data_IF_940660763445
#
_entry.id   IF_940660763445
#
_cell.length_a   1.000
_cell.length_b   1.000
_cell.length_c   1.000
_cell.angle_alpha   90.00
_cell.angle_beta   90.00
_cell.angle_gamma   90.00
#
_symmetry.space_group_name_H-M   'P 1'
#
loop_
_entity.id
_entity.type
_entity.pdbx_description
1 polymer ?
#
# COMPACT_ATOMS: atom_id res chain seq x y z
N UNK A 1 -13.80 -12.43 10.75
CA UNK A 1 -12.76 -12.30 10.13
C UNK A 1 -11.63 -13.56 10.10
N UNK A 2 -11.66 -14.23 9.24
CA UNK A 2 -10.66 -15.52 9.38
C UNK A 2 -9.26 -14.81 8.98
N UNK A 3 -8.26 -15.34 9.76
CA UNK A 3 -6.89 -15.32 9.89
C UNK A 3 -6.50 -15.52 7.88
N UNK A 4 -5.72 -15.13 7.26
CA UNK A 4 -5.84 -15.18 6.18
C UNK A 4 -4.93 -16.26 5.94
N UNK A 5 -5.28 -17.44 5.44
CA UNK A 5 -4.18 -18.64 5.26
C UNK A 5 -2.47 -17.54 4.80
N UNK A 6 -1.74 -17.95 5.45
CA UNK A 6 -0.74 -17.55 5.07
C UNK A 6 0.02 -17.75 4.14
N UNK A 7 -0.58 -18.60 3.37
CA UNK A 7 -0.03 -18.87 1.90
C UNK A 7 -0.78 -18.07 0.92
N UNK A 8 -1.73 -17.22 1.55
CA UNK A 8 -2.82 -17.18 0.24
C UNK A 8 -1.90 -15.12 0.30
N UNK A 9 -2.00 -14.26 0.88
CA UNK A 9 -1.08 -12.88 1.58
C UNK A 9 -0.17 -12.87 0.79
N UNK A 10 0.69 -14.27 0.18
CA UNK A 10 2.02 -13.86 -0.51
C UNK A 10 1.05 -13.73 -2.16
N UNK A 11 0.10 -14.59 -2.51
CA UNK A 11 -0.49 -14.66 -3.90
C UNK A 11 -1.20 -13.52 -4.16
N UNK A 12 -1.73 -12.60 -3.47
CA UNK A 12 -2.43 -11.52 -3.47
C UNK A 12 -1.40 -10.30 -3.47
N UNK A 13 -0.07 -10.30 -2.78
CA UNK A 13 0.90 -10.00 -3.47
C UNK A 13 1.48 -9.66 -4.32
N UNK A 14 1.12 -10.65 -5.03
CA UNK A 14 1.49 -10.88 -6.39
C UNK A 14 1.10 -10.19 -7.51
N UNK A 15 0.02 -10.23 -6.99
CA UNK A 15 -1.80 -9.72 -8.29
C UNK A 15 -1.54 -8.17 -7.86
N UNK A 16 -1.38 -7.85 -6.94
CA UNK A 16 -1.88 -6.66 -6.54
C UNK A 16 -0.40 -5.66 -6.46
N UNK A 17 0.70 -6.13 -6.42
CA UNK A 17 1.54 -5.37 -7.38
C UNK A 17 1.41 -4.44 -8.00
N UNK A 18 1.53 -3.23 -7.61
CA UNK A 18 1.64 -1.74 -8.73
C UNK A 18 1.89 -2.05 -10.01
N UNK A 19 2.61 -2.78 -10.82
CA UNK A 19 3.03 -3.34 -11.95
C UNK A 19 1.86 -3.68 -13.28
N UNK A 20 1.25 -4.75 -11.96
CA UNK A 20 -0.19 -5.10 -12.53
C UNK A 20 -1.06 -4.24 -12.66
N UNK A 21 -1.64 -3.18 -12.54
CA UNK A 21 -2.61 -2.11 -12.19
C UNK A 21 -2.87 -1.68 -13.37
N UNK A 22 -3.96 -1.63 -13.63
CA UNK A 22 -4.42 -0.52 -15.65
C UNK A 22 -5.57 -0.32 -14.94
N UNK A 23 -6.39 0.55 -15.72
CA UNK A 23 -7.91 1.08 -16.23
C UNK A 23 -8.63 -0.23 -17.24
N UNK A 24 -9.34 -0.78 -16.85
CA UNK A 24 -10.07 -1.85 -18.26
C UNK A 24 -11.28 -0.70 -18.93
N UNK A 25 -11.74 -1.37 -19.68
CA UNK A 25 -12.41 -0.45 -20.87
C UNK A 25 -13.79 0.26 -20.11
N UNK A 26 -14.01 -0.57 -18.94
CA UNK A 26 -15.44 0.22 -18.30
C UNK A 26 -14.73 1.49 -16.94
N UNK A 27 -13.01 1.29 -17.42
CA UNK A 27 -12.80 2.25 -16.39
C UNK A 27 -12.24 1.76 -14.93
N UNK A 28 -12.55 0.75 -14.91
CA UNK A 28 -12.00 0.17 -13.47
C UNK A 28 -10.92 0.06 -13.08
N UNK A 29 -10.40 0.33 -11.87
CA UNK A 29 -9.00 0.27 -11.62
C UNK A 29 -8.58 -1.22 -11.09
N UNK A 30 -7.71 -1.88 -12.08
CA UNK A 30 -7.73 -3.09 -12.17
C UNK A 30 -6.55 -4.40 -11.84
N UNK A 31 -6.45 -5.55 -11.61
CA UNK A 31 -4.82 -5.69 -11.24
C UNK A 31 -4.98 -6.89 -11.90
N UNK A 32 -3.88 -7.27 -13.01
CA UNK A 32 -3.81 -8.23 -13.75
C UNK A 32 -3.72 -9.50 -13.02
N UNK A 33 -4.01 -10.68 -13.41
CA UNK A 33 -3.58 -12.07 -12.52
C UNK A 33 -1.87 -12.32 -13.70
N UNK A 34 -0.95 -12.59 -12.77
CA UNK A 34 0.16 -12.90 -13.58
C UNK A 34 -0.16 -14.40 -14.43
N UNK A 35 0.30 -14.39 -15.66
CA UNK A 35 0.51 -15.76 -15.72
C UNK A 35 0.77 -16.75 -15.81
N UNK A 36 1.68 -16.82 -14.32
CA UNK A 36 2.85 -17.76 -13.88
C UNK A 36 2.19 -18.31 -12.64
N UNK A 37 0.77 -17.59 -12.33
CA UNK A 37 -0.08 -18.91 -11.30
C UNK A 37 -0.79 -19.97 -12.04
N UNK A 38 -0.44 -21.01 -11.51
CA UNK A 38 -1.20 -22.23 -11.45
C UNK A 38 -2.45 -22.28 -11.27
N UNK A 39 -3.28 -23.10 -11.67
CA UNK A 39 -4.47 -23.74 -11.18
C UNK A 39 -4.66 -23.76 -9.45
N UNK A 40 -3.52 -24.50 -9.19
CA UNK A 40 -3.48 -24.56 -7.54
C UNK A 40 -3.46 -23.13 -7.21
N UNK A 41 -3.02 -22.14 -7.43
CA UNK A 41 -2.84 -20.79 -6.66
C UNK A 41 -3.87 -20.14 -6.68
N UNK A 42 -5.22 -20.38 -7.70
CA UNK A 42 -6.19 -20.18 -8.16
C UNK A 42 -7.22 -20.61 -7.49
N UNK A 43 -7.26 -21.90 -7.23
CA UNK A 43 -8.41 -22.65 -6.13
C UNK A 43 -8.12 -21.72 -4.80
N UNK A 44 -6.76 -21.72 -4.64
CA UNK A 44 -6.27 -21.83 -2.99
C UNK A 44 -6.75 -20.08 -2.80
N UNK A 45 -6.90 -19.42 -3.90
CA UNK A 45 -7.68 -17.76 -3.87
C UNK A 45 -9.28 -18.39 -3.45
N UNK A 46 -9.26 -19.13 -4.52
CA UNK A 46 -10.61 -19.15 -4.36
C UNK A 46 -11.74 -19.86 -2.93
N UNK A 47 -10.60 -20.85 -2.47
CA UNK A 47 -11.32 -21.60 -1.54
C UNK A 47 -11.37 -20.40 0.17
N UNK A 48 -10.12 -19.16 0.08
CA UNK A 48 -10.38 -18.44 0.76
C UNK A 48 -11.65 -17.26 0.69
N UNK A 49 -11.90 -17.24 -0.60
CA UNK A 49 -13.54 -16.07 -0.86
C UNK A 49 -12.36 -15.10 -1.59
N UNK A 50 -11.09 -15.26 -1.82
CA UNK A 50 -10.59 -13.84 -2.05
C UNK A 50 -9.98 -13.58 -3.48
N UNK A 51 -10.84 -14.09 -4.16
CA UNK A 51 -10.76 -13.85 -5.64
C UNK A 51 -10.39 -12.67 -6.24
N UNK A 52 -9.53 -12.29 -6.79
CA UNK A 52 -8.94 -10.88 -7.23
C UNK A 52 -9.80 -10.01 -8.49
N UNK A 53 -9.87 -9.32 -8.35
CA UNK A 53 -10.95 -7.93 -9.18
C UNK A 53 -12.43 -8.34 -9.21
N UNK A 54 -13.18 -8.77 -7.75
CA UNK A 54 -14.51 -8.38 -7.53
C UNK A 54 -14.55 -7.52 -6.70
N UNK A 55 -15.66 -6.83 -7.76
CA UNK A 55 -16.01 -5.57 -7.67
C UNK A 55 -17.55 -5.75 -7.07
N UNK A 56 -17.46 -4.76 -5.68
CA UNK A 56 -18.87 -3.62 -5.56
C UNK A 56 -19.25 -2.66 -5.83
N UNK A 57 -20.44 -2.10 -6.15
CA UNK A 57 -20.77 -0.46 -6.45
C UNK A 57 -22.28 -0.70 -5.66
N UNK A 58 -22.15 0.28 -4.51
CA UNK A 58 -23.14 0.63 -3.65
C UNK A 58 -23.62 1.82 -3.99
N UNK A 59 -24.93 1.73 -4.02
CA UNK A 59 -25.66 3.60 -3.72
C UNK A 59 -24.77 4.31 -2.67
N UNK A 60 -24.87 5.37 -2.45
CA UNK A 60 -24.83 6.43 -1.51
C UNK A 60 -25.33 5.77 -0.43
N UNK A 61 -26.79 6.18 -0.67
CA UNK A 61 -27.80 5.85 0.85
C UNK A 61 -27.49 4.55 1.37
N UNK A 62 -26.75 3.05 0.22
CA UNK A 62 -27.04 1.96 0.47
C UNK A 62 -25.39 2.25 1.42
N UNK A 63 -24.56 2.97 0.96
CA UNK A 63 -23.31 2.53 1.70
C UNK A 63 -23.79 2.89 2.99
N UNK A 64 -24.28 4.19 3.16
CA UNK A 64 -24.42 4.50 4.62
C UNK A 64 -25.39 3.69 5.99
N UNK A 65 -26.31 3.11 4.79
CA UNK A 65 -27.35 2.13 5.69
C UNK A 65 -26.38 1.32 6.44
N UNK A 66 -25.78 0.93 5.40
CA UNK A 66 -24.74 -1.07 5.64
C UNK A 66 -23.66 -0.52 6.76
N UNK A 67 -23.02 0.83 6.40
CA UNK A 67 -21.97 0.97 7.27
C UNK A 67 -22.77 1.58 9.21
N UNK A 68 -23.76 2.22 8.83
CA UNK A 68 -24.48 2.60 10.24
C UNK A 68 -24.74 0.74 11.17
N UNK A 69 -25.68 0.34 10.53
CA UNK A 69 -26.49 -1.37 10.30
C UNK A 69 -25.16 -1.93 11.55
N UNK A 70 -24.28 -2.42 10.46
CA UNK A 70 -22.86 -3.02 10.64
C UNK A 70 -22.41 -2.44 12.20
N UNK A 71 -22.10 -1.08 11.94
CA UNK A 71 -21.30 -0.47 13.67
C UNK A 71 -22.51 -0.71 14.39
N UNK A 72 -24.07 -0.79 14.87
CA UNK A 72 -24.75 -0.71 16.06
C UNK A 72 -24.67 -2.48 16.42
N UNK A 73 -24.20 -3.04 15.15
CA UNK A 73 -24.39 -4.32 16.11
C UNK A 73 -22.92 -4.89 15.99
N UNK A 74 -21.85 -3.91 16.45
CA UNK A 74 -20.41 -4.63 16.67
C UNK A 74 -20.30 -4.02 18.11
N UNK A 75 -20.06 -4.73 19.35
CA UNK A 75 -19.92 -4.51 20.51
C UNK A 75 -19.00 -3.55 20.83
N UNK A 76 -18.44 -2.31 21.17
CA UNK A 76 -17.69 -1.53 21.39
C UNK A 76 -16.40 -2.27 21.88
N UNK A 77 -16.84 -2.47 23.13
CA UNK A 77 -15.61 -3.56 23.88
C UNK A 77 -15.16 -4.52 23.38
N UNK A 78 -15.41 -5.28 22.37
CA UNK A 78 -15.30 -6.39 21.87
C UNK A 78 -14.51 -5.60 20.37
N UNK A 79 -14.26 -4.59 20.24
CA UNK A 79 -13.65 -3.77 19.08
C UNK A 79 -12.56 -3.11 19.88
N UNK A 80 -12.61 -3.03 20.79
CA UNK A 80 -11.42 -2.12 21.51
C UNK A 80 -10.55 -3.45 22.07
N UNK A 81 -10.71 -4.40 22.29
CA UNK A 81 -10.25 -5.19 22.72
C UNK A 81 -9.65 -6.27 21.39
N UNK A 82 -9.69 -6.02 20.38
CA UNK A 82 -9.20 -6.64 19.06
C UNK A 82 -8.52 -5.34 18.49
N UNK A 83 -8.55 -4.22 18.33
CA UNK A 83 -7.97 -3.25 18.38
C UNK A 83 -6.73 -3.56 19.22
N UNK A 84 -6.31 -3.24 20.44
CA UNK A 84 -5.18 -3.69 21.01
C UNK A 84 -4.52 -4.89 20.53
N UNK A 85 -5.35 -5.76 20.69
CA UNK A 85 -4.97 -7.07 19.98
C UNK A 85 -3.98 -7.69 18.91
N UNK A 86 -4.61 -6.45 17.76
CA UNK A 86 -4.02 -6.31 16.80
C UNK A 86 -2.39 -5.60 16.67
N UNK A 87 -2.13 -5.19 17.88
CA UNK A 87 -0.56 -4.13 18.04
C UNK A 87 0.48 -5.64 17.88
N UNK A 88 0.53 -6.87 18.38
CA UNK A 88 1.19 -7.69 18.34
C UNK A 88 0.86 -9.14 18.16
N UNK A 89 -0.46 -9.33 19.01
CA UNK A 89 -0.40 -11.07 18.52
C UNK A 89 -1.70 -11.30 17.45
N UNK A 90 -2.35 -10.66 16.68
CA UNK A 90 -3.59 -10.89 16.01
C UNK A 90 -2.78 -9.82 14.81
N UNK A 91 -4.05 -10.53 13.87
CA UNK A 91 -3.81 -10.13 12.06
C UNK A 91 -3.89 -8.80 12.52
N UNK A 92 -3.34 -7.39 11.90
CA UNK A 92 -3.39 -6.32 11.25
C UNK A 92 -4.85 -5.55 11.11
N UNK A 93 -5.43 -6.22 10.31
CA UNK A 93 -7.18 -6.05 9.95
C UNK A 93 -7.95 -5.90 11.17
N UNK A 94 -7.72 -6.12 12.23
CA UNK A 94 -8.64 -5.98 13.41
C UNK A 94 -8.19 -4.81 13.74
N UNK A 95 -7.09 -4.10 13.81
CA UNK A 95 -7.24 -2.56 13.56
C UNK A 95 -7.93 -1.75 13.38
N UNK A 96 -8.59 -2.28 11.96
CA UNK A 96 -9.98 -1.51 11.27
C UNK A 96 -11.30 -1.22 11.84
N UNK A 97 -11.56 -2.28 12.62
CA UNK A 97 -13.34 -2.54 13.57
C UNK A 97 -13.17 -1.10 14.40
N UNK A 98 -12.30 -1.02 14.97
CA UNK A 98 -12.72 -0.10 16.02
C UNK A 98 -12.87 1.59 15.37
N UNK A 99 -11.93 1.97 14.52
CA UNK A 99 -12.22 3.13 13.66
C UNK A 99 -13.32 3.08 12.75
N UNK A 100 -13.88 2.13 12.57
CA UNK A 100 -14.82 1.49 11.65
C UNK A 100 -16.07 1.92 12.11
N UNK A 101 -15.85 1.09 13.27
CA UNK A 101 -17.30 0.91 14.75
C UNK A 101 -17.72 2.71 14.92
N UNK A 102 -16.75 3.64 15.13
CA UNK A 102 -16.40 4.63 15.57
C UNK A 102 -17.22 5.84 14.47
N UNK A 103 -17.17 5.56 12.93
CA UNK A 103 -17.45 6.27 12.01
C UNK A 103 -18.94 5.84 12.00
N UNK A 104 -19.42 4.63 11.54
CA UNK A 104 -20.58 4.26 11.28
C UNK A 104 -21.58 4.61 12.94
N UNK A 105 -21.31 4.91 14.13
CA UNK A 105 -22.22 5.39 15.09
C UNK A 105 -22.18 6.63 14.54
N UNK A 106 -21.30 7.31 14.54
CA UNK A 106 -21.97 8.59 14.86
C UNK A 106 -22.52 9.77 13.05
N UNK A 107 -21.90 8.85 12.02
CA UNK A 107 -22.17 9.02 10.37
C UNK A 107 -23.41 9.83 10.58
N UNK A 108 -23.72 10.95 10.10
CA UNK A 108 -24.84 11.05 10.11
C UNK A 108 -25.94 10.40 8.77
N UNK A 109 -27.09 10.17 8.68
CA UNK A 109 -27.96 10.68 7.28
C UNK A 109 -27.37 11.68 6.58
N UNK A 110 -27.61 11.44 5.24
CA UNK A 110 -27.19 12.78 4.79
C UNK A 110 -27.70 12.59 3.39
N UNK A 111 -28.27 13.89 2.59
CA UNK A 111 -27.64 13.66 1.31
C UNK A 111 -26.25 13.54 0.65
N UNK A 112 -26.40 12.68 -0.37
CA UNK A 112 -24.90 13.12 -1.24
C UNK A 112 -24.64 14.07 -1.45
N UNK A 113 -23.40 15.35 -1.38
CA UNK A 113 -23.49 16.33 -1.24
C UNK A 113 -21.97 16.79 -2.50
N UNK A 114 -21.67 16.35 -3.32
CA UNK A 114 -20.65 16.26 -4.01
C UNK A 114 -19.68 17.41 -3.49
N UNK A 115 -18.55 17.56 -3.90
CA UNK A 115 -17.06 17.90 -4.00
C UNK A 115 -16.42 18.15 -4.49
N UNK A 116 -15.33 18.73 -5.23
CA UNK A 116 -14.34 18.51 -6.17
C UNK A 116 -13.56 16.97 -5.86
N UNK A 117 -13.70 16.59 -7.03
CA UNK A 117 -12.86 15.58 -7.20
C UNK A 117 -14.13 13.98 -7.34
N UNK A 118 -15.60 14.94 -6.92
CA UNK A 118 -16.41 13.69 -7.23
C UNK A 118 -16.44 12.57 -5.89
N UNK A 119 -16.15 12.89 -4.90
CA UNK A 119 -16.63 12.48 -3.66
C UNK A 119 -17.95 13.63 -2.68
N UNK A 120 -18.73 13.10 -1.72
CA UNK A 120 -19.06 13.38 -0.59
C UNK A 120 -18.40 14.07 0.15
N UNK A 121 -18.98 15.58 0.36
CA UNK A 121 -18.15 16.59 1.19
C UNK A 121 -18.67 16.74 2.53
N UNK A 122 -19.24 14.61 3.13
CA UNK A 122 -19.87 14.93 4.20
C UNK A 122 -19.63 13.72 4.78
N UNK A 123 -19.03 12.32 3.80
CA UNK A 123 -18.43 11.02 3.82
C UNK A 123 -17.84 10.77 3.70
N UNK A 124 -16.91 11.50 2.01
CA UNK A 124 -16.33 11.31 0.96
C UNK A 124 -16.66 9.68 0.26
N UNK A 125 -17.47 9.62 -0.09
CA UNK A 125 -18.63 8.25 -0.44
C UNK A 125 -18.24 8.87 -2.03
N UNK A 126 -17.58 8.20 -2.67
CA UNK A 126 -17.58 8.18 -4.37
C UNK A 126 -18.28 7.03 -5.30
N UNK A 127 -19.33 7.23 -6.38
CA UNK A 127 -19.63 6.51 -7.16
C UNK A 127 -18.53 5.34 -7.80
N UNK A 128 -17.58 5.17 -7.33
CA UNK A 128 -16.49 3.85 -8.25
C UNK A 128 -16.82 2.50 -7.39
N UNK A 129 -16.07 1.98 -8.57
CA UNK A 129 -16.26 0.41 -8.14
C UNK A 129 -15.14 -0.01 -7.33
N UNK A 130 -15.11 -0.94 -5.94
CA UNK A 130 -14.31 -1.62 -4.87
C UNK A 130 -14.07 -2.62 -5.38
N UNK A 131 -12.66 -2.85 -5.18
CA UNK A 131 -12.39 -4.73 -5.49
C UNK A 131 -12.21 -4.54 -4.07
N UNK A 132 -12.98 -5.69 -3.65
CA UNK A 132 -13.44 -6.20 -2.39
C UNK A 132 -12.06 -7.00 -1.79
N UNK A 133 -11.53 -7.68 -2.92
CA UNK A 133 -10.44 -8.51 -2.41
C UNK A 133 -9.63 -7.41 -2.16
N UNK A 134 -8.78 -6.66 -2.44
CA UNK A 134 -7.79 -5.59 -2.39
C UNK A 134 -8.58 -4.73 -1.30
N UNK A 135 -9.78 -4.28 -0.96
CA UNK A 135 -10.25 -3.74 0.23
C UNK A 135 -9.56 -4.61 1.28
N UNK A 136 -9.81 -6.12 1.39
CA UNK A 136 -9.08 -7.28 1.92
C UNK A 136 -7.82 -6.67 2.36
N UNK A 137 -7.29 -7.07 1.55
CA UNK A 137 -5.46 -7.41 1.10
C UNK A 137 -4.66 -6.02 2.23
N UNK A 138 -5.39 -5.27 1.88
CA UNK A 138 -4.79 -4.00 2.40
C UNK A 138 -5.09 -4.16 3.77
N UNK A 139 -6.30 -4.33 4.40
CA UNK A 139 -6.74 -4.20 5.59
C UNK A 139 -5.96 -5.31 6.34
N UNK A 140 -5.21 -6.44 5.93
CA UNK A 140 -4.47 -7.43 6.62
C UNK A 140 -3.00 -6.98 6.48
N UNK A 141 -2.90 -6.32 5.22
CA UNK A 141 -1.59 -5.82 5.11
C UNK A 141 -0.81 -4.57 6.40
N UNK A 142 -1.81 -3.72 6.27
CA UNK A 142 -1.35 -2.46 7.37
C UNK A 142 -2.47 -2.01 8.32
N UNK A 143 -3.60 -2.75 8.00
CA UNK A 143 -4.64 -2.02 8.91
C UNK A 143 -5.45 -1.17 8.33
N UNK A 144 -5.06 -0.74 7.40
CA UNK A 144 -6.12 0.13 6.30
C UNK A 144 -7.63 -0.01 6.37
N UNK A 145 -8.36 1.01 5.49
CA UNK A 145 -9.84 0.35 4.93
C UNK A 145 -10.76 0.99 6.05
N UNK A 146 -10.60 1.38 6.88
CA UNK A 146 -11.84 1.85 7.53
C UNK A 146 -12.88 3.11 7.80
N UNK A 147 -13.22 3.26 6.24
CA UNK A 147 -13.74 4.10 6.00
C UNK A 147 -13.56 5.38 6.02
N UNK A 148 -11.77 5.70 6.69
CA UNK A 148 -11.60 7.17 6.81
C UNK A 148 -11.32 7.54 5.22
N UNK A 149 -11.29 7.26 3.90
CA UNK A 149 -11.04 7.98 2.54
C UNK A 149 -12.81 7.53 1.95
N UNK A 150 -13.03 6.50 2.14
CA UNK A 150 -14.84 5.85 1.33
C UNK A 150 -15.38 5.04 2.33
N UNK A 151 -16.71 5.36 2.96
CA UNK A 151 -17.42 4.78 3.71
C UNK A 151 -17.71 3.24 3.42
N UNK A 152 -18.06 2.92 2.24
CA UNK A 152 -17.59 1.32 2.11
C UNK A 152 -16.81 0.79 2.59
N UNK A 153 -15.70 0.87 2.83
CA UNK A 153 -14.37 0.74 2.91
C UNK A 153 -14.57 0.06 4.79
N UNK A 154 -14.97 1.23 5.49
CA UNK A 154 -15.56 0.96 6.31
C UNK A 154 -16.75 -0.55 6.79
N UNK A 155 -18.00 -0.28 5.92
CA UNK A 155 -19.05 -1.22 6.25
C UNK A 155 -18.12 -2.83 5.80
N UNK A 156 -17.16 -2.74 4.66
CA UNK A 156 -16.83 -3.92 4.56
C UNK A 156 -16.00 -4.52 5.62
N UNK A 157 -15.07 -3.96 6.29
CA UNK A 157 -14.35 -3.60 7.38
C UNK A 157 -15.47 -4.38 8.48
N UNK A 158 -16.29 -3.84 8.80
CA UNK A 158 -17.31 -4.16 9.54
C UNK A 158 -18.22 -5.61 9.31
N UNK A 159 -18.69 -6.20 8.37
CA UNK A 159 -19.38 -6.89 7.22
C UNK A 159 -18.17 -8.31 7.77
N UNK A 160 -17.04 -8.17 7.41
CA UNK A 160 -16.15 -9.32 7.66
C UNK A 160 -16.25 -9.76 8.98
N UNK A 161 -16.39 -9.20 10.10
CA UNK A 161 -16.10 -9.35 11.09
C UNK A 161 -17.50 -9.98 12.12
N UNK A 162 -19.04 -9.12 11.87
CA UNK A 162 -19.97 -9.42 12.14
C UNK A 162 -20.99 -10.79 12.63
N UNK A 163 -20.44 -11.75 11.25
CA UNK A 163 -21.16 -12.94 11.71
C UNK A 163 -20.53 -13.64 12.26
N UNK A 164 -19.06 -13.37 12.78
CA UNK A 164 -18.11 -14.03 13.58
C UNK A 164 -18.80 -14.15 14.73
N UNK A 165 -18.96 -15.19 15.23
CA UNK A 165 -19.22 -15.52 16.93
C UNK A 165 -18.45 -14.87 17.79
N UNK A 166 -18.52 -14.40 19.09
CA UNK A 166 -17.73 -13.84 20.02
C UNK A 166 -16.83 -14.29 20.83
N UNK A 167 -16.68 -15.42 20.13
CA UNK A 167 -15.61 -16.50 20.72
C UNK A 167 -14.23 -16.56 20.20
N UNK A 168 -14.50 -15.83 18.51
CA UNK A 168 -13.95 -15.84 17.45
C UNK A 168 -13.14 -14.58 17.54
N UNK A 169 -13.31 -13.53 18.21
CA UNK A 169 -12.69 -12.46 18.28
C UNK A 169 -11.17 -12.43 19.22
N UNK A 170 -10.54 -11.79 18.43
CA UNK A 170 -8.80 -11.85 19.25
C UNK A 170 -9.30 -11.11 20.52
N UNK A 171 -8.81 -11.79 21.65
CA UNK A 171 -8.54 -10.64 22.89
C UNK A 171 -6.90 -10.35 22.94
N UNK A 172 -6.79 -9.29 23.80
CA UNK A 172 -5.50 -8.33 23.69
C UNK A 172 -4.44 -9.81 24.71
N UNK A 173 -3.30 -10.11 24.25
CA UNK A 173 -3.01 -10.81 25.64
C UNK A 173 -2.28 -9.07 25.99
N UNK A 174 -1.20 -10.06 27.58
CA UNK A 174 -0.77 -8.89 28.46
C UNK A 174 0.52 -8.43 27.58
N UNK A 175 1.01 -8.84 26.56
CA UNK A 175 2.58 -8.18 25.99
C UNK A 175 1.85 -6.78 24.34
N UNK A 176 0.20 -7.49 24.36
CA UNK A 176 -0.45 -6.29 23.35
C UNK A 176 -0.91 -5.15 24.38
N UNK A 177 -1.30 -5.80 25.44
CA UNK A 177 -1.83 -4.21 26.54
C UNK A 177 -0.26 -3.72 26.71
N UNK A 178 0.67 -4.16 26.61
CA UNK A 178 1.66 -3.37 27.23
C UNK A 178 2.78 -2.71 26.12
N UNK A 179 2.28 -3.33 24.77
CA UNK A 179 2.90 -2.19 23.72
C UNK A 179 1.76 -1.02 23.69
N UNK A 180 0.76 -1.62 23.96
CA UNK A 180 -0.38 0.01 23.72
C UNK A 180 -0.03 0.82 24.77
N UNK A 181 0.05 0.42 25.80
CA UNK A 181 0.45 1.74 26.83
C UNK A 181 2.30 1.89 26.71
N UNK A 182 2.53 1.43 26.42
CA UNK A 182 4.15 1.93 25.95
C UNK A 182 4.26 3.00 24.89
N UNK A 183 2.95 2.87 23.45
CA UNK A 183 2.89 3.47 22.62
C UNK A 183 2.32 5.16 23.50
N UNK A 184 1.02 4.35 24.14
CA UNK A 184 0.71 5.77 24.80
C UNK A 184 1.92 6.53 25.22
N UNK A 185 2.31 6.19 26.61
CA UNK A 185 3.54 6.78 27.65
C UNK A 185 4.44 7.28 26.23
N UNK A 186 4.60 6.89 25.13
CA UNK A 186 5.76 7.13 24.33
C UNK A 186 5.35 8.83 24.00
N UNK A 187 4.07 8.76 23.28
CA UNK A 187 3.37 9.81 22.91
C UNK A 187 3.42 11.19 23.90
N UNK A 188 3.07 10.32 25.21
CA UNK A 188 3.40 11.24 25.52
C UNK A 188 4.29 12.23 26.41
N UNK A 189 5.42 11.32 26.41
CA UNK A 189 6.89 12.01 26.42
C UNK A 189 7.61 12.82 25.61
N UNK A 190 6.74 13.35 24.25
CA UNK A 190 7.54 13.68 23.22
C UNK A 190 7.67 15.19 23.75
N UNK A 191 9.11 15.59 23.28
CA UNK A 191 8.85 17.54 23.09
C UNK A 191 7.38 18.08 22.61
N UNK A 192 7.02 19.21 23.17
CA UNK A 192 5.40 19.76 23.41
C UNK A 192 5.31 20.07 21.54
N UNK A 193 6.49 20.22 20.98
CA UNK A 193 6.06 20.91 20.10
C UNK A 193 6.31 19.74 19.04
N UNK A 194 6.52 18.61 18.78
CA UNK A 194 6.70 17.50 18.44
C UNK A 194 5.32 17.02 17.50
N UNK A 195 5.60 16.78 16.62
CA UNK A 195 4.53 16.57 15.31
C UNK A 195 4.23 15.54 15.10
N UNK A 196 3.34 15.07 14.10
CA UNK A 196 2.88 13.35 13.03
C UNK A 196 4.03 12.66 13.05
N UNK A 197 5.05 13.42 12.50
CA UNK A 197 6.13 12.86 11.94
C UNK A 197 7.37 12.82 12.92
N UNK A 198 7.32 13.33 13.52
CA UNK A 198 8.45 13.20 14.57
C UNK A 198 8.04 12.06 15.80
N UNK A 199 6.14 12.17 16.17
CA UNK A 199 6.01 10.78 16.55
C UNK A 199 5.94 9.57 16.16
N UNK A 200 5.77 9.53 14.19
CA UNK A 200 5.91 8.18 14.11
C UNK A 200 7.59 7.65 13.86
N UNK A 201 8.67 8.70 13.81
CA UNK A 201 9.79 8.25 13.51
C UNK A 201 10.31 7.95 15.06
N UNK A 202 9.92 8.17 16.22
CA UNK A 202 9.93 7.70 17.81
C UNK A 202 8.89 6.62 17.99
N UNK A 203 7.74 6.30 17.18
CA UNK A 203 7.20 4.80 17.39
C UNK A 203 8.34 3.79 16.51
N UNK A 204 8.61 4.20 15.65
CA UNK A 204 9.68 3.47 14.19
C UNK A 204 10.81 2.69 15.14
N UNK A 205 11.10 4.19 15.87
CA UNK A 205 12.38 4.07 16.63
C UNK A 205 12.49 3.10 18.10
N UNK A 206 11.52 2.95 18.53
CA UNK A 206 11.02 2.29 19.50
C UNK A 206 10.90 0.82 19.21
N UNK A 207 10.57 0.31 18.31
CA UNK A 207 10.33 -1.44 17.54
C UNK A 207 9.39 -1.58 18.09
N UNK A 208 8.10 -1.18 18.71
CA UNK A 208 7.21 -1.25 19.70
C UNK A 208 6.26 -2.39 18.83
N UNK A 209 5.78 -1.86 17.53
CA UNK A 209 4.89 -2.66 16.69
C UNK A 209 6.29 -3.51 15.84
N UNK A 210 5.21 -4.25 15.01
CA UNK A 210 5.83 -5.17 13.83
C UNK A 210 6.50 -4.56 12.93
N UNK A 211 8.02 -4.84 13.09
CA UNK A 211 9.25 -4.07 12.80
C UNK A 211 9.28 -4.38 11.19
N UNK A 212 8.50 -5.44 10.60
CA UNK A 212 8.57 -5.62 9.04
C UNK A 212 7.69 -4.83 8.70
N UNK A 213 6.81 -3.69 8.93
CA UNK A 213 6.06 -2.94 8.34
C UNK A 213 5.84 -1.09 8.94
N UNK A 214 6.79 -0.81 8.49
CA UNK A 214 7.27 1.10 8.97
C UNK A 214 5.67 1.59 8.63
N UNK A 215 4.97 1.48 7.87
CA UNK A 215 3.64 1.84 7.27
C UNK A 215 2.43 1.67 8.69
N UNK A 216 3.12 0.54 10.10
CA UNK A 216 2.20 0.24 10.78
C UNK A 216 1.95 1.51 12.19
N UNK A 217 2.98 1.87 12.20
CA UNK A 217 3.27 3.06 13.04
C UNK A 217 2.15 4.32 12.37
N UNK A 218 2.24 4.68 11.25
CA UNK A 218 1.52 5.50 10.56
C UNK A 218 -0.12 5.73 10.86
N UNK A 219 -0.98 4.34 10.44
CA UNK A 219 -1.75 3.73 10.24
C UNK A 219 -2.31 3.68 11.82
N UNK A 220 -1.65 3.24 12.96
CA UNK A 220 -2.09 3.43 14.36
C UNK A 220 -2.54 4.76 14.62
N UNK A 221 -1.53 5.55 14.39
CA UNK A 221 -1.96 7.12 15.04
C UNK A 221 -2.86 8.07 13.87
N UNK A 222 -3.29 7.24 12.96
CA UNK A 222 -4.20 8.21 12.31
C UNK A 222 -5.55 7.47 12.72
N UNK A 223 -5.48 6.13 12.96
CA UNK A 223 -6.72 5.38 14.02
C UNK A 223 -6.78 6.22 15.22
N UNK A 224 -5.95 6.01 16.05
CA UNK A 224 -5.47 6.85 17.29
C UNK A 224 -6.49 8.55 17.21
N UNK A 225 -6.16 9.35 16.18
CA UNK A 225 -6.16 10.04 15.98
C UNK A 225 -8.24 10.85 15.57
N UNK A 226 -8.55 9.55 14.58
CA UNK A 226 -9.51 9.54 13.85
C UNK A 226 -11.10 9.13 14.66
N UNK A 227 -10.27 8.22 16.04
CA UNK A 227 -11.43 7.67 17.05
C UNK A 227 -11.33 9.11 18.29
N UNK A 228 -10.43 9.80 18.35
CA UNK A 228 -10.18 11.03 18.95
C UNK A 228 -8.95 10.77 20.23
N UNK A 229 -8.40 10.09 20.07
CA UNK A 229 -6.86 10.04 21.56
C UNK A 229 -6.25 11.37 20.98
N UNK A 230 -5.71 11.24 19.77
CA UNK A 230 -4.58 12.42 19.04
C UNK A 230 -5.77 13.58 18.56
N UNK A 231 -6.04 14.51 19.01
CA UNK A 231 -6.74 15.01 18.65
C UNK A 231 -6.52 16.74 18.98
N UNK A 232 -7.76 17.60 18.63
CA UNK A 232 -7.50 19.26 18.81
C UNK A 232 -8.64 19.98 19.35
N UNK A 233 -8.31 20.69 19.86
CA UNK A 233 -10.13 21.45 19.87
C UNK A 233 -10.98 22.18 18.50
N UNK A 234 -9.69 22.34 17.61
CA UNK A 234 -10.47 22.87 16.42
C UNK A 234 -10.64 21.67 15.79
N UNK A 235 -9.95 20.67 15.68
CA UNK A 235 -10.02 19.55 14.85
C UNK A 235 -10.14 18.28 15.96
N UNK A 236 -11.53 17.65 16.24
CA UNK A 236 -11.67 16.55 16.64
C UNK A 236 -11.88 15.42 16.24
N UNK A 237 -11.65 14.19 16.84
CA UNK A 237 -12.22 12.94 16.36
C UNK A 237 -13.17 12.50 16.34
N UNK A 238 -13.86 11.19 15.53
CA UNK A 238 -15.02 11.09 15.72
C UNK A 238 -16.11 10.68 16.82
N UNK A 239 -15.18 10.03 17.86
CA UNK A 239 -15.84 9.65 19.53
C UNK A 239 -16.21 10.97 20.06
N UNK A 240 -15.85 12.34 19.71
CA UNK A 240 -15.74 13.45 20.36
C UNK A 240 -16.92 14.37 19.49
N UNK A 241 -17.00 14.38 18.07
CA UNK A 241 -17.91 14.79 17.22
C UNK A 241 -17.65 14.38 15.81
N UNK A 242 -18.72 13.90 15.51
CA UNK A 242 -18.96 14.20 13.78
C UNK A 242 -17.91 14.94 12.90
N UNK A 243 -17.03 14.85 12.20
CA UNK A 243 -16.50 15.82 11.84
C UNK A 243 -16.48 15.51 9.89
N UNK A 244 -17.30 16.04 9.03
CA UNK A 244 -17.33 15.74 8.18
C UNK A 244 -16.31 15.15 6.96
N UNK A 245 -16.18 15.01 6.06
CA UNK A 245 -14.78 14.92 5.20
C UNK A 245 -14.35 15.84 4.14
N UNK A 246 -15.25 17.08 4.26
CA UNK A 246 -14.97 18.11 3.58
C UNK A 246 -13.26 19.19 5.20
N UNK A 247 -13.74 18.59 6.63
CA UNK A 247 -13.32 19.12 7.41
C UNK A 247 -11.91 18.45 7.85
N UNK A 248 -12.22 16.94 7.42
CA UNK A 248 -11.22 16.02 7.53
C UNK A 248 -9.87 15.85 6.34
N UNK A 249 -10.60 16.21 4.90
CA UNK A 249 -9.53 16.55 4.31
C UNK A 249 -9.02 17.82 4.26
N UNK A 250 -9.17 18.68 4.88
CA UNK A 250 -8.01 20.13 4.99
C UNK A 250 -6.50 19.58 5.68
N UNK A 251 -5.23 20.75 5.39
CA UNK A 251 -4.16 19.92 5.78
C UNK A 251 -3.68 21.20 6.05
N UNK A 252 -2.63 21.53 6.65
CA UNK A 252 -2.16 22.64 7.15
C UNK A 252 -1.39 23.41 5.84
N UNK A 253 -0.91 22.52 5.07
CA UNK A 253 0.12 22.55 3.88
C UNK A 253 0.10 21.73 2.63
N UNK A 254 0.02 21.88 1.64
CA UNK A 254 0.27 20.45 0.38
C UNK A 254 1.63 19.12 1.09
N UNK A 255 2.57 19.41 1.99
CA UNK A 255 3.47 18.79 2.18
C UNK A 255 2.84 17.93 3.91
N UNK A 256 1.92 18.02 4.05
CA UNK A 256 0.91 17.21 4.84
C UNK A 256 0.22 16.02 4.32
N UNK A 257 0.69 14.79 4.35
CA UNK A 257 0.18 13.66 3.74
C UNK A 257 -1.25 13.18 4.35
N UNK A 258 -0.69 13.27 6.37
CA UNK A 258 -2.35 12.86 6.93
C UNK A 258 -3.31 13.51 6.99
N UNK A 259 -4.59 13.23 7.03
CA UNK A 259 -5.78 14.02 7.62
C UNK A 259 -6.14 14.74 9.00
N UNK A 260 -6.98 15.43 9.00
CA UNK A 260 -7.71 16.01 10.57
C UNK A 260 -8.01 14.39 11.17
N UNK A 261 -7.71 14.60 12.29
CA UNK A 261 -7.29 15.51 13.31
C UNK A 261 -5.71 15.98 13.29
N UNK A 262 -5.17 14.66 12.54
CA UNK A 262 -3.79 14.56 13.14
C UNK A 262 -2.71 15.09 12.42
N UNK A 263 -3.29 16.30 10.70
CA UNK A 263 -2.18 16.73 10.58
C UNK A 263 -2.03 17.94 11.57
N UNK A 264 -3.08 18.11 12.68
CA UNK A 264 -3.19 19.23 12.98
C UNK A 264 -2.50 19.02 14.86
N UNK A 265 -2.17 17.74 14.81
CA UNK A 265 -1.99 17.57 16.67
C UNK A 265 -0.56 17.94 16.79
N UNK A 266 -0.06 18.36 17.88
CA UNK A 266 0.55 18.10 18.46
C UNK A 266 1.10 17.32 19.84
N UNK A 267 2.04 17.10 20.26
CA UNK A 267 2.49 16.63 21.73
C UNK A 267 2.06 17.16 22.64
N UNK A 268 2.13 18.88 22.31
CA UNK A 268 1.29 19.52 23.71
C UNK A 268 0.18 19.67 23.44
N UNK A 269 -0.74 19.31 22.46
CA UNK A 269 -2.02 18.88 22.69
C UNK A 269 -2.85 17.96 23.71
N UNK A 270 -1.52 16.99 23.74
CA UNK A 270 -1.80 15.82 24.57
C UNK A 270 -2.33 14.75 24.21
N UNK A 271 -2.82 13.85 24.83
CA UNK A 271 -3.81 12.66 24.52
C UNK A 271 -5.24 12.81 25.30
N UNK A 272 -6.19 12.31 24.76
CA UNK A 272 -7.71 12.70 24.91
C UNK A 272 -7.74 11.26 26.88
N UNK A 273 -7.18 11.78 27.87
CA UNK A 273 -6.79 11.00 29.03
C UNK A 273 -8.44 9.88 29.53
N UNK A 274 -9.38 11.15 29.26
CA UNK A 274 -10.99 10.98 29.31
C UNK A 274 -11.60 9.70 28.40
N UNK A 275 -10.90 9.64 27.55
CA UNK A 275 -11.34 9.12 26.01
C UNK A 275 -10.41 7.38 26.09
N UNK A 276 -9.61 8.00 26.33
CA UNK A 276 -8.45 7.07 26.68
C UNK A 276 -9.02 5.89 27.86
N UNK A 277 -9.37 6.22 28.99
CA UNK A 277 -9.74 5.54 30.31
C UNK A 277 -11.43 5.19 29.46
N UNK A 278 -12.08 5.41 29.01
CA UNK A 278 -13.19 5.12 28.59
C UNK A 278 -13.16 4.07 27.70
N UNK A 279 -12.11 3.80 26.72
CA UNK A 279 -12.11 3.02 25.86
C UNK A 279 -11.33 1.74 26.04
N UNK A 280 -10.28 2.22 26.81
CA UNK A 280 -9.17 1.26 27.29
C UNK A 280 -8.87 1.12 28.85
N UNK A 281 -9.72 1.57 29.64
CA UNK A 281 -9.74 1.26 30.99
C UNK A 281 -9.69 0.21 31.29
N UNK A 282 -10.49 -0.32 30.96
CA UNK A 282 -10.36 -1.98 31.38
C UNK A 282 -9.56 -3.11 30.96
N UNK A 283 -8.47 -2.65 30.03
CA UNK A 283 -7.31 -3.07 29.94
C UNK A 283 -5.95 -2.76 31.03
N UNK A 284 -5.95 -3.81 31.86
CA UNK A 284 -4.89 -3.68 33.03
C UNK A 284 -3.50 -3.88 32.06
N UNK A 285 -3.01 -2.62 33.05
CA UNK A 285 -1.30 -2.26 32.40
C UNK A 285 -0.92 -3.78 33.12
N UNK A 286 0.12 -4.10 32.31
CA UNK A 286 1.06 -5.20 32.70
C UNK A 286 2.34 -4.04 33.76
N UNK A 287 3.05 -4.87 34.92
CA UNK A 287 3.74 -4.21 35.61
C UNK A 287 5.18 -4.16 35.16
N UNK A 288 5.64 -5.47 34.40
CA UNK A 288 6.51 -5.24 33.78
C UNK A 288 6.25 -5.69 32.10
N UNK A 289 7.54 -5.75 31.40
CA UNK A 289 7.36 -5.99 30.03
C UNK A 289 6.85 -7.83 29.83
N UNK A 290 6.10 -7.95 29.31
CA UNK A 290 5.61 -9.66 29.03
C UNK A 290 6.90 -10.12 28.56
N UNK A 291 7.18 -11.44 28.02
CA UNK A 291 8.10 -12.05 27.44
C UNK A 291 7.60 -12.13 26.04
N UNK A 292 8.14 -11.60 24.76
CA UNK A 292 7.58 -12.03 23.55
C UNK A 292 7.17 -12.95 23.24
N UNK A 293 6.47 -13.49 22.74
CA UNK A 293 5.99 -14.86 22.56
C UNK A 293 7.15 -15.05 21.22
N UNK A 294 8.02 -16.16 21.39
CA UNK A 294 9.02 -16.90 20.20
C UNK A 294 8.64 -16.60 19.06
N UNK A 295 9.51 -15.43 18.67
CA UNK A 295 9.37 -14.92 17.35
C UNK A 295 8.74 -16.23 15.98
N UNK A 296 8.14 -15.99 15.89
CA UNK A 296 7.77 -17.40 14.56
C UNK A 296 8.88 -16.76 13.46
N UNK A 297 10.18 -17.54 13.23
CA UNK A 297 11.38 -17.34 12.36
C UNK A 297 10.36 -16.57 11.50
N UNK A 298 11.39 -15.11 11.05
CA UNK A 298 10.67 -14.51 10.00
C UNK A 298 10.95 -15.41 8.75
N UNK A 299 10.50 -16.10 8.67
CA UNK A 299 10.99 -17.39 7.18
C UNK A 299 10.97 -16.21 6.25
N UNK A 300 13.03 -16.07 5.74
CA UNK A 300 13.18 -15.25 5.16
C UNK A 300 12.06 -15.29 3.54
N UNK A 301 11.66 -14.26 3.78
CA UNK A 301 10.45 -14.08 3.01
C UNK A 301 11.33 -14.34 1.64
N UNK A 302 10.73 -15.81 1.12
CA UNK A 302 10.88 -16.22 -0.58
C UNK A 302 9.49 -15.39 -0.48
N UNK A 303 9.61 -14.32 -1.43
CA UNK A 303 8.68 -14.08 -2.57
C UNK A 303 8.83 -15.38 -3.36
N UNK A 304 7.75 -16.34 -2.81
CA UNK A 304 7.65 -17.71 -3.73
C UNK A 304 6.83 -16.93 -4.96
N UNK A 305 7.88 -16.40 -5.31
CA UNK A 305 7.44 -15.84 -6.94
C UNK A 305 7.88 -17.56 -7.59
N UNK A 306 7.44 -18.10 -8.14
CA UNK A 306 7.96 -19.17 -8.92
C UNK A 306 9.42 -19.17 -9.61
N UNK A 307 10.30 -20.41 -9.86
CA UNK A 307 11.52 -19.50 -10.28
C UNK A 307 11.12 -18.94 -11.92
N UNK A 308 11.17 -18.18 -12.69
CA UNK A 308 10.61 -17.30 -13.59
C UNK A 308 12.38 -17.66 -14.02
N UNK A 309 12.94 -18.22 -15.39
CA UNK A 309 14.11 -18.00 -15.26
C UNK A 309 14.73 -16.17 -15.25
N UNK A 310 15.82 -16.70 -14.66
CA UNK A 310 16.23 -15.28 -14.63
C UNK A 310 17.62 -14.98 -15.21
N UNK A 311 17.80 -14.49 -16.37
CA UNK A 311 19.23 -14.13 -17.26
C UNK A 311 20.38 -14.16 -16.18
N UNK A 312 21.11 -14.78 -16.57
CA UNK A 312 22.84 -14.47 -16.19
C UNK A 312 23.08 -13.30 -16.81
N UNK A 313 23.66 -12.12 -16.01
CA UNK A 313 24.03 -10.89 -16.28
C UNK A 313 25.31 -10.74 -16.64
N UNK A 314 25.73 -10.75 -17.93
CA UNK A 314 27.11 -10.47 -18.22
C UNK A 314 27.71 -9.12 -17.10
N UNK A 315 28.70 -9.66 -16.39
CA UNK A 315 29.40 -9.08 -15.85
C UNK A 315 29.94 -7.90 -16.34
N UNK A 316 30.02 -6.42 -16.13
CA UNK A 316 30.96 -5.44 -15.80
C UNK A 316 30.62 -4.08 -16.35
N UNK A 317 31.22 -2.87 -16.74
CA UNK A 317 30.44 -1.70 -16.90
C UNK A 317 29.40 -1.27 -17.70
N UNK A 318 28.46 -0.77 -18.08
CA UNK A 318 27.70 -0.33 -18.89
C UNK A 318 28.73 -0.06 -20.37
N UNK A 319 28.62 -0.11 -21.39
CA UNK A 319 28.70 -0.42 -22.84
C UNK A 319 28.07 0.30 -23.89
N UNK A 320 28.57 1.33 -24.66
CA UNK A 320 28.06 1.40 -25.97
C UNK A 320 27.30 0.02 -26.48
N UNK A 321 26.31 -0.62 -27.22
CA UNK A 321 26.06 -1.54 -28.00
C UNK A 321 25.81 -2.89 -27.17
N UNK A 322 25.64 -2.55 -25.73
CA UNK A 322 25.03 -3.68 -24.51
C UNK A 322 23.28 -3.28 -24.36
N UNK A 323 22.95 -4.33 -24.71
CA UNK A 323 21.33 -4.55 -24.58
C UNK A 323 21.39 -5.52 -23.43
N UNK A 324 20.40 -4.49 -22.86
CA UNK A 324 19.91 -5.09 -21.18
C UNK A 324 18.17 -5.90 -20.98
N UNK A 325 18.28 -6.78 -20.81
CA UNK A 325 16.90 -7.79 -20.69
C UNK A 325 16.25 -6.77 -19.45
N UNK A 326 15.10 -6.17 -19.71
CA UNK A 326 14.27 -5.42 -18.55
C UNK A 326 12.76 -6.30 -17.98
N UNK A 327 12.68 -6.26 -16.81
CA UNK A 327 11.57 -7.40 -16.56
C UNK A 327 10.44 -6.09 -16.21
N UNK A 328 9.53 -5.95 -16.72
CA UNK A 328 8.49 -5.18 -16.43
C UNK A 328 7.33 -5.51 -15.53
N UNK A 329 7.11 -6.73 -15.30
CA UNK A 329 6.51 -7.52 -14.50
C UNK A 329 6.74 -8.70 -14.49
N UNK A 330 6.06 -9.76 -13.35
CA UNK A 330 6.84 -11.31 -12.84
C UNK A 330 6.48 -11.87 -14.27
N UNK A 331 5.70 -11.70 -15.24
CA UNK A 331 5.38 -12.41 -16.18
C UNK A 331 5.71 -11.89 -17.67
N UNK A 332 6.13 -10.67 -17.89
CA UNK A 332 6.73 -9.81 -19.07
C UNK A 332 7.88 -9.00 -18.49
N UNK A 333 8.78 -9.16 -19.95
CA UNK A 333 10.20 -8.78 -20.12
C UNK A 333 10.07 -7.95 -21.69
N UNK A 334 10.87 -7.09 -21.78
CA UNK A 334 11.55 -6.35 -23.04
C UNK A 334 12.47 -6.05 -22.67
N UNK A 335 13.70 -5.42 -23.97
CA UNK A 335 15.02 -5.27 -23.74
C UNK A 335 14.69 -3.98 -24.34
N UNK A 336 16.03 -3.10 -23.37
CA UNK A 336 16.93 -1.44 -24.09
C UNK A 336 18.18 -1.82 -24.37
N UNK A 337 18.26 -1.12 -25.08
CA UNK A 337 20.40 -0.73 -26.21
C UNK A 337 20.24 -0.07 -25.42
N UNK A 338 21.55 0.24 -24.85
CA UNK A 338 22.94 1.04 -24.76
C UNK A 338 23.17 1.89 -25.59
N UNK A 339 23.10 3.47 -26.24
CA UNK A 339 23.52 3.40 -27.24
C UNK A 339 24.80 4.50 -27.08
N UNK A 340 25.09 5.30 -25.80
CA UNK A 340 25.85 5.48 -25.02
C UNK A 340 26.40 5.50 -23.50
N UNK A 341 27.53 6.26 -23.06
CA UNK A 341 27.68 5.93 -21.69
C UNK A 341 28.65 6.86 -21.42
N UNK A 342 27.99 7.69 -20.49
CA UNK A 342 28.95 8.80 -19.73
C UNK A 342 28.91 9.12 -18.51
N UNK A 343 30.05 9.61 -17.72
CA UNK A 343 30.22 9.59 -16.02
C UNK A 343 29.95 11.44 -16.07
N UNK A 344 29.12 11.62 -15.56
CA UNK A 344 28.51 12.92 -15.14
C UNK A 344 29.57 13.33 -14.03
N UNK A 345 29.44 15.06 -13.28
CA UNK A 345 30.44 15.45 -12.81
C UNK A 345 30.03 14.88 -11.39
N UNK A 346 29.38 14.19 -10.92
CA UNK A 346 29.09 13.54 -9.59
C UNK A 346 30.15 12.27 -9.71
N UNK A 347 30.58 11.63 -11.03
CA UNK A 347 31.17 10.18 -11.39
C UNK A 347 29.68 9.32 -11.22
N UNK A 348 28.81 9.25 -11.54
CA UNK A 348 27.76 8.40 -11.63
C UNK A 348 27.96 8.27 -13.59
N UNK A 349 28.38 7.20 -12.91
CA UNK A 349 28.01 6.27 -14.55
C UNK A 349 26.58 5.60 -15.53
N UNK A 350 26.07 6.62 -16.36
CA UNK A 350 25.02 6.35 -16.85
C UNK A 350 24.54 6.15 -17.99
N UNK A 351 23.85 5.10 -18.83
CA UNK A 351 23.73 4.64 -20.31
C UNK A 351 22.28 5.59 -20.83
N UNK A 352 22.76 5.84 -21.93
CA UNK A 352 21.41 6.59 -22.93
C UNK A 352 21.18 4.97 -23.48
N UNK A 353 19.70 4.56 -22.37
CA UNK A 353 18.98 4.00 -22.96
C UNK A 353 17.70 4.34 -23.94
N UNK A 354 17.24 3.23 -25.06
CA UNK A 354 16.34 2.87 -25.87
C UNK A 354 16.00 1.66 -25.78
N UNK A 355 14.41 1.47 -26.04
CA UNK A 355 13.95 0.54 -25.85
C UNK A 355 13.74 -0.57 -27.60
N UNK A 356 14.25 -1.58 -27.26
CA UNK A 356 13.53 -2.57 -28.18
C UNK A 356 12.47 -2.89 -28.70
N UNK A 357 11.67 -3.31 -29.60
CA UNK A 357 10.17 -3.56 -30.05
C UNK A 357 10.20 -5.26 -29.53
N UNK A 358 10.65 -5.49 -28.26
CA UNK A 358 10.76 -6.83 -27.86
C UNK A 358 9.32 -6.80 -26.37
N UNK A 359 8.83 -7.68 -26.26
CA UNK A 359 8.14 -8.08 -25.62
C UNK A 359 8.04 -9.68 -25.35
N UNK A 360 8.66 -9.96 -24.50
CA UNK A 360 8.32 -11.96 -23.97
C UNK A 360 8.23 -12.28 -22.74
N UNK A 361 7.39 -13.38 -22.08
CA UNK A 361 6.75 -14.06 -21.27
C UNK A 361 7.86 -14.64 -20.29
N UNK A 362 9.25 -14.37 -21.26
CA UNK A 362 10.71 -15.17 -20.12
C UNK A 362 11.45 -14.15 -20.20
N UNK A 363 12.74 -13.74 -20.06
CA UNK A 363 13.81 -12.89 -20.28
C UNK A 363 14.29 -13.13 -21.50
N UNK A 364 14.68 -12.39 -22.73
CA UNK A 364 15.32 -12.03 -23.49
C UNK A 364 16.30 -12.68 -24.06
N UNK A 365 16.89 -13.47 -24.60
CA UNK A 365 18.10 -13.77 -25.21
C UNK A 365 18.69 -13.19 -25.99
N UNK A 366 19.97 -13.42 -26.50
CA UNK A 366 21.02 -12.81 -27.42
C UNK A 366 20.22 -13.09 -28.86
N UNK A 367 20.03 -14.52 -29.06
CA UNK A 367 19.35 -14.63 -30.33
C UNK A 367 18.05 -14.30 -30.45
N UNK A 368 17.35 -13.54 -29.59
CA UNK A 368 16.56 -12.66 -29.94
C UNK A 368 16.88 -11.47 -30.39
N UNK A 369 17.91 -10.74 -30.36
CA UNK A 369 18.00 -9.80 -30.49
C UNK A 369 18.19 -9.18 -32.28
N UNK A 370 18.83 -9.88 -33.14
CA UNK A 370 18.82 -9.81 -34.76
C UNK A 370 17.78 -9.19 -35.28
N UNK A 371 17.52 -8.16 -36.13
CA UNK A 371 16.24 -7.42 -37.37
C UNK A 371 15.68 -7.30 -35.51
N UNK A 372 15.56 -6.96 -34.24
CA UNK A 372 14.90 -6.18 -33.77
C UNK A 372 14.91 -4.46 -33.88
N UNK A 373 13.80 -3.72 -34.34
CA UNK A 373 13.94 -2.42 -34.13
C UNK A 373 13.71 -1.22 -32.83
N UNK A 374 13.85 -0.51 -32.87
CA UNK A 374 13.20 0.41 -31.54
C UNK A 374 12.02 0.66 -31.20
N UNK A 375 11.78 0.72 -30.05
CA UNK A 375 10.08 0.85 -29.63
C UNK A 375 9.58 2.26 -29.66
N UNK A 376 9.08 3.06 -30.53
CA UNK A 376 8.36 3.98 -30.44
C UNK A 376 7.40 4.53 -29.15
N UNK A 377 7.23 5.70 -28.69
CA UNK A 377 6.32 5.88 -27.77
C UNK A 377 4.57 5.68 -28.25
N UNK A 378 4.03 5.44 -27.48
CA UNK A 378 2.24 5.58 -27.93
C UNK A 378 1.97 6.41 -28.70
N UNK A 379 2.35 7.77 -28.52
CA UNK A 379 2.50 8.69 -29.13
C UNK A 379 2.76 9.13 -30.33
N UNK A 380 3.94 8.02 -30.96
CA UNK A 380 4.63 8.22 -32.20
C UNK A 380 6.05 8.61 -31.89
N UNK A 381 6.46 9.01 -30.72
CA UNK A 381 7.54 9.73 -30.63
C UNK A 381 8.65 9.33 -30.38
N UNK A 382 9.91 9.00 -30.89
CA UNK A 382 11.59 8.43 -30.24
C UNK A 382 11.39 8.62 -28.72
N UNK A 383 11.58 7.30 -28.11
CA UNK A 383 11.85 7.70 -26.62
C UNK A 383 13.48 7.39 -26.47
N UNK A 384 14.38 8.01 -25.54
CA UNK A 384 15.48 7.46 -24.94
C UNK A 384 15.74 8.27 -23.30
N UNK A 385 16.61 7.77 -22.62
CA UNK A 385 16.80 8.40 -21.57
C UNK A 385 18.08 7.86 -20.60
N UNK A 386 18.62 8.64 -19.93
CA UNK A 386 19.86 8.62 -19.43
C UNK A 386 19.54 8.20 -17.93
N UNK A 387 19.94 6.72 -18.23
CA UNK A 387 19.91 5.59 -16.70
C UNK A 387 21.16 5.53 -15.72
N UNK A 388 21.06 5.42 -14.22
CA UNK A 388 22.28 5.21 -13.79
C UNK A 388 21.81 3.77 -13.37
N UNK A 389 22.56 3.24 -12.54
CA UNK A 389 22.83 2.13 -11.66
C UNK A 389 22.32 0.39 -12.58
N UNK A 390 22.61 0.61 -13.92
CA UNK A 390 21.88 -0.19 -14.58
C UNK A 390 22.78 -2.03 -14.17
N UNK A 391 24.06 -2.25 -13.64
CA UNK A 391 24.83 -3.42 -12.87
C UNK A 391 23.39 -3.74 -12.04
N UNK A 392 23.29 -2.43 -10.86
CA UNK A 392 22.69 -3.05 -9.49
C UNK A 392 21.16 -2.99 -9.51
N UNK A 393 20.73 -2.82 -10.37
CA UNK A 393 19.25 -2.78 -10.62
C UNK A 393 18.74 -4.44 -10.34
N UNK A 394 17.66 -4.61 -9.09
CA UNK A 394 17.18 -5.93 -9.64
C UNK A 394 15.83 -6.15 -11.00
N UNK A 395 15.80 -7.04 -11.51
CA UNK A 395 14.94 -6.95 -13.12
C UNK A 395 15.67 -6.05 -13.86
N UNK A 396 16.70 -5.64 -14.33
CA UNK A 396 17.52 -5.22 -15.41
C UNK A 396 18.95 -5.91 -15.11
N UNK A 397 19.37 -6.16 -16.20
CA UNK A 397 19.85 -7.61 -16.86
C UNK A 397 20.91 -7.46 -17.79
N UNK A 398 22.23 -7.20 -17.90
CA UNK A 398 22.94 -6.78 -19.56
C UNK A 398 23.02 -8.81 -20.10
N UNK A 399 22.37 -8.65 -21.34
CA UNK A 399 22.20 -10.14 -21.76
C UNK A 399 23.65 -9.98 -23.28
N UNK A 400 23.76 -9.21 -23.53
CA UNK A 400 24.36 -8.75 -24.66
C UNK A 400 25.29 -7.72 -24.54
N UNK A 401 26.81 -7.99 -25.65
CA UNK A 401 27.42 -7.13 -25.61
C UNK A 401 27.85 -6.83 -27.41
N UNK A 402 28.08 -5.58 -27.56
CA UNK A 402 28.77 -5.47 -29.13
C UNK A 402 27.40 -5.66 -30.03
N UNK A 403 26.56 -5.22 -29.84
CA UNK A 403 25.14 -5.61 -30.51
C UNK A 403 25.21 -4.00 -31.00
N UNK A 404 25.19 -4.17 -32.81
CA UNK A 404 24.98 -3.00 -33.63
C UNK A 404 23.16 -2.11 -33.61
N UNK A 405 23.46 -1.09 -33.15
CA UNK A 405 22.55 -0.09 -33.33
C UNK A 405 21.50 -0.59 -34.23
N UNK A 406 20.29 -0.73 -33.89
CA UNK A 406 19.01 -0.79 -34.86
C UNK A 406 19.52 0.42 -35.75
N UNK A 407 18.51 0.66 -37.12
CA UNK A 407 18.06 2.06 -38.20
C UNK A 407 17.10 2.63 -37.14
N UNK A 408 17.06 4.03 -37.07
CA UNK A 408 15.78 4.52 -36.73
C UNK A 408 15.17 6.07 -36.98
N UNK A 409 14.32 5.48 -37.89
CA UNK A 409 14.10 6.89 -38.45
C UNK A 409 13.47 8.42 -38.14
N UNK A 410 13.50 8.29 -36.88
CA UNK A 410 13.03 9.45 -35.70
C UNK A 410 14.52 9.92 -35.41
N UNK A 411 13.67 11.61 -35.32
CA UNK A 411 15.15 11.64 -34.73
C UNK A 411 15.24 11.85 -33.01
N UNK A 412 16.48 12.02 -32.28
CA UNK A 412 16.65 12.00 -31.36
C UNK A 412 16.12 12.97 -30.67
N UNK A 413 15.10 12.73 -29.39
CA UNK A 413 14.47 13.58 -28.61
C UNK A 413 15.45 15.13 -28.58
N UNK A 414 15.16 15.94 -28.53
CA UNK A 414 16.31 17.17 -27.94
C UNK A 414 16.50 17.10 -26.75
N UNK A 415 15.47 17.33 -25.84
CA UNK A 415 16.02 16.55 -24.60
C UNK A 415 15.66 15.16 -24.08
N UNK A 416 17.37 14.53 -23.30
CA UNK A 416 17.27 13.53 -22.44
C UNK A 416 16.28 13.98 -20.58
N UNK A 417 15.89 12.43 -20.66
CA UNK A 417 15.90 12.96 -19.13
C UNK A 417 16.76 12.20 -18.11
N UNK A 418 17.67 12.48 -17.21
CA UNK A 418 17.88 11.90 -16.20
C UNK A 418 17.49 11.06 -14.94
N UNK A 419 17.51 9.66 -15.00
CA UNK A 419 16.92 8.85 -14.24
C UNK A 419 17.81 7.38 -13.59
N UNK A 420 17.09 6.40 -12.97
CA UNK A 420 17.70 5.09 -12.61
C UNK A 420 16.95 4.21 -13.30
N UNK A 421 17.95 3.24 -13.64
CA UNK A 421 17.91 1.91 -14.68
C UNK A 421 16.45 1.20 -14.10
N UNK A 422 15.72 1.74 -13.05
CA UNK A 422 14.71 1.58 -12.46
C UNK A 422 13.34 1.84 -13.40
N UNK A 423 13.61 3.40 -13.61
CA UNK A 423 12.62 4.03 -14.85
C UNK A 423 12.77 3.11 -16.09
N UNK A 424 13.89 2.55 -16.01
CA UNK A 424 13.19 1.64 -17.74
C UNK A 424 12.12 0.51 -17.06
N UNK A 425 11.73 0.12 -15.74
CA UNK A 425 10.32 -0.51 -15.55
C UNK A 425 9.23 0.21 -15.79
N UNK A 426 9.30 1.69 -15.40
CA UNK A 426 8.20 2.34 -14.65
C UNK A 426 7.24 3.13 -16.02
N UNK A 427 8.23 3.63 -17.05
CA UNK A 427 8.34 4.20 -18.04
C UNK A 427 7.81 2.91 -19.64
N UNK A 428 8.10 1.71 -19.28
CA UNK A 428 7.73 1.11 -20.19
C UNK A 428 6.56 1.10 -20.66
N UNK A 429 5.34 1.47 -20.01
CA UNK A 429 3.71 1.85 -20.36
C UNK A 429 4.07 2.73 -21.40
N UNK A 430 4.67 3.75 -21.69
CA UNK A 430 5.24 5.06 -22.45
C UNK A 430 5.17 4.50 -23.75
N UNK A 431 5.49 3.30 -24.09
CA UNK A 431 6.27 2.97 -25.10
C UNK A 431 5.51 1.82 -25.59
N UNK A 432 5.19 0.46 -24.82
CA UNK A 432 4.45 -0.56 -24.91
C UNK A 432 2.83 -0.71 -24.45
N UNK A 433 1.95 -1.17 -25.07
CA UNK A 433 0.37 -1.79 -24.53
C UNK A 433 0.59 -2.83 -24.12
N UNK A 434 0.65 -3.40 -22.73
CA UNK A 434 0.64 -4.38 -21.77
C UNK A 434 -0.52 -4.91 -20.79
#
# INVERSE_FOLDING_TARGET
MTHPDPAVMPLLARIYDARNSHFDAEGRYVHRIPSTFTEAEHQQLKAAGLLPNVFIQWAHDETIDRLRQSAAAVDLRQAVDAFVASMVSADPAWLTVLPATALGRVIPAHAEQPMGGGSCRVCFYKADAIDTTQAAYFRHLDGSGWGDAHPADGALALAAVIDSPSAAWPKPTPRDVWVFHRLLDLLRALPPKARYSQARSALQKAGLLRADRPSRCETVLEALAFIGILQTPGHPGMLTRFTPAIERDRRPSTRVEVPAPLAWWSAGDGLHDELVATLFGHLERPEDEPVPPPAKPAGRRKTGSPASPRPQSIPGPPTPGSVYAVRYREDLWGAAYCHEVRTDERGIVRGRMEYLDLLSPTPPTTDQLPGIAFRDRRNGQRWQSWCSGLEKTTGVKRIAIDVPAPAHDQPVPERLEFGGARDLQHLASWNFDF
#
